data_IF_372451290622
#
_entry.id   IF_372451290622
#
_cell.length_a   1.000
_cell.length_b   1.000
_cell.length_c   1.000
_cell.angle_alpha   90.00
_cell.angle_beta   90.00
_cell.angle_gamma   90.00
#
_symmetry.space_group_name_H-M   'P 1'
#
loop_
_entity.id
_entity.type
_entity.pdbx_description
1 polymer ?
#
# COMPACT_ATOMS: atom_id res chain seq x y z
N UNK A 1 -31.34 -8.03 8.34
CA UNK A 1 -30.68 -8.06 9.26
C UNK A 1 -29.50 -6.88 9.61
N UNK A 2 -29.30 -5.80 8.50
CA UNK A 2 -28.62 -4.52 9.11
C UNK A 2 -29.17 -3.25 9.03
N UNK A 3 -30.10 -3.58 10.21
CA UNK A 3 -31.47 -2.19 10.08
C UNK A 3 -30.87 -1.54 11.61
N UNK A 4 -29.70 -1.56 12.28
CA UNK A 4 -29.18 -1.21 13.21
C UNK A 4 -27.71 -0.05 13.37
N UNK A 5 -26.82 -0.41 12.22
CA UNK A 5 -25.82 -0.09 12.42
C UNK A 5 -26.13 2.09 11.81
N UNK A 6 -25.65 2.38 12.24
CA UNK A 6 -25.50 4.07 11.68
C UNK A 6 -24.51 3.82 11.26
N UNK A 7 -24.82 5.07 10.04
CA UNK A 7 -23.29 5.24 9.38
C UNK A 7 -22.15 5.63 9.98
N UNK A 8 -22.30 5.88 11.04
CA UNK A 8 -21.16 6.49 12.25
C UNK A 8 -19.94 5.06 12.56
N UNK A 9 -21.19 4.63 13.00
CA UNK A 9 -20.39 3.24 13.73
C UNK A 9 -19.28 2.20 12.61
N UNK A 10 -20.15 1.95 11.01
CA UNK A 10 -19.32 1.78 9.85
C UNK A 10 -18.01 2.21 9.95
N UNK A 11 -17.80 4.02 9.55
CA UNK A 11 -16.83 4.44 9.28
C UNK A 11 -16.20 4.31 10.47
N UNK A 12 -16.47 4.78 12.28
CA UNK A 12 -15.58 4.14 13.14
C UNK A 12 -15.17 2.50 13.05
N UNK A 13 -15.42 1.73 12.49
CA UNK A 13 -15.18 0.20 12.09
C UNK A 13 -14.31 0.29 10.72
N UNK A 14 -14.11 1.27 10.04
CA UNK A 14 -13.45 1.32 8.37
C UNK A 14 -11.92 1.61 8.66
N UNK A 15 -12.25 2.68 9.56
CA UNK A 15 -11.27 3.85 10.24
C UNK A 15 -9.76 3.43 10.14
N UNK A 16 -9.10 2.27 11.29
CA UNK A 16 -8.20 1.68 11.50
C UNK A 16 -7.93 0.86 9.33
N UNK A 17 -8.72 0.22 8.57
CA UNK A 17 -8.51 -0.39 7.69
C UNK A 17 -7.85 0.65 6.48
N UNK A 18 -8.38 1.57 6.41
CA UNK A 18 -8.34 2.68 5.77
C UNK A 18 -7.12 3.30 6.09
N UNK A 19 -6.58 3.84 7.37
CA UNK A 19 -5.31 4.06 7.73
C UNK A 19 -4.14 3.50 7.76
N UNK A 20 -4.52 2.60 7.95
CA UNK A 20 -3.51 1.26 7.58
C UNK A 20 -3.33 1.01 6.19
N UNK A 21 -4.41 1.04 4.99
CA UNK A 21 -4.22 1.16 3.65
C UNK A 21 -3.39 2.15 3.42
N UNK A 22 -3.60 3.27 3.12
CA UNK A 22 -3.07 4.77 3.28
C UNK A 22 -1.64 4.70 3.48
N UNK A 23 -1.43 4.10 5.08
CA UNK A 23 0.20 3.64 5.57
C UNK A 23 1.21 3.18 5.02
N UNK A 24 0.68 2.24 4.85
CA UNK A 24 1.11 0.61 3.25
C UNK A 24 1.49 1.89 2.28
N UNK A 25 0.41 2.43 1.42
CA UNK A 25 0.73 3.50 0.16
C UNK A 25 2.11 4.06 0.37
N UNK A 26 1.77 4.48 1.50
CA UNK A 26 2.61 5.75 2.00
C UNK A 26 3.74 5.14 1.96
N UNK A 27 4.36 4.25 3.22
CA UNK A 27 5.65 3.49 3.05
C UNK A 27 5.67 2.67 1.79
N UNK A 28 5.49 2.52 0.97
CA UNK A 28 5.96 1.70 -0.19
C UNK A 28 6.47 2.49 -1.07
N UNK A 29 5.59 4.36 -1.16
CA UNK A 29 5.80 5.23 -2.22
C UNK A 29 7.60 5.97 -1.70
N UNK A 30 7.70 6.19 -0.27
CA UNK A 30 8.87 6.51 0.05
C UNK A 30 9.95 5.07 -0.31
N UNK A 31 9.33 3.85 0.24
CA UNK A 31 10.76 3.26 0.30
C UNK A 31 10.76 3.23 -1.64
N UNK A 32 10.05 3.16 -2.70
CA UNK A 32 10.44 3.66 -4.20
C UNK A 32 11.19 4.41 -4.28
N UNK A 33 11.20 5.82 -3.72
CA UNK A 33 12.17 6.70 -3.61
C UNK A 33 13.33 6.44 -2.89
N UNK A 34 13.42 6.13 -1.46
CA UNK A 34 14.46 5.61 -0.97
C UNK A 34 16.00 4.99 -1.56
N UNK A 35 14.90 3.61 -1.88
CA UNK A 35 15.99 2.48 -2.16
C UNK A 35 15.76 2.46 -3.23
N UNK A 36 15.25 3.20 -4.00
CA UNK A 36 15.01 2.26 -4.85
C UNK A 36 14.19 1.03 -5.82
N UNK A 37 14.13 0.55 -6.54
CA UNK A 37 13.19 -0.70 -7.57
C UNK A 37 14.33 -1.57 -7.72
N UNK A 38 14.07 -3.14 -7.58
CA UNK A 38 14.75 -4.11 -7.92
C UNK A 38 14.69 -4.34 -9.69
N UNK A 39 13.08 -4.31 -10.04
CA UNK A 39 12.99 -4.93 -11.63
C UNK A 39 12.34 -4.27 -12.71
N UNK A 40 11.44 -3.28 -12.07
CA UNK A 40 11.03 -2.21 -13.08
C UNK A 40 11.13 -0.70 -13.04
N UNK A 41 11.04 0.10 -13.44
CA UNK A 41 10.98 1.65 -13.41
C UNK A 41 10.30 1.82 -12.11
N UNK A 42 10.58 2.97 -11.40
CA UNK A 42 10.04 3.72 -10.19
C UNK A 42 8.43 4.36 -10.68
N UNK A 43 8.21 4.82 -11.55
CA UNK A 43 7.10 5.28 -12.11
C UNK A 43 6.23 3.67 -11.78
N UNK A 44 6.05 2.69 -12.22
CA UNK A 44 5.25 1.62 -12.86
C UNK A 44 5.17 1.34 -11.45
N UNK A 45 5.82 1.13 -10.56
CA UNK A 45 5.98 1.08 -9.07
C UNK A 45 4.29 1.76 -8.06
N UNK A 46 5.17 3.08 -8.68
CA UNK A 46 4.04 3.88 -7.62
C UNK A 46 2.70 3.84 -8.40
N UNK A 47 2.48 3.74 -9.56
CA UNK A 47 1.11 3.11 -10.63
C UNK A 47 0.45 2.14 -9.80
N UNK A 48 1.14 0.83 -9.53
CA UNK A 48 0.44 -0.25 -8.68
C UNK A 48 0.31 -0.14 -7.97
N UNK A 49 1.06 0.45 -7.05
CA UNK A 49 0.29 0.87 -5.58
C UNK A 49 -0.58 1.93 -4.92
N UNK A 50 -0.98 2.44 -6.87
CA UNK A 50 -1.69 3.88 -6.42
C UNK A 50 -3.40 2.96 -7.06
N UNK A 51 -3.14 2.62 -8.38
CA UNK A 51 -3.89 1.82 -8.59
C UNK A 51 -4.66 0.45 -8.53
N UNK A 52 -3.77 -0.74 -7.58
CA UNK A 52 -4.20 -1.56 -7.22
C UNK A 52 -4.25 -1.70 -6.07
N UNK A 53 -5.02 -0.88 -5.07
CA UNK A 53 -5.51 -1.06 -3.65
C UNK A 53 -4.10 -1.65 -2.74
N UNK A 54 -4.91 -2.61 -2.28
CA UNK A 54 -3.70 -3.11 -0.91
C UNK A 54 -2.96 -4.12 -1.77
N UNK A 55 -3.53 -4.47 -2.92
CA UNK A 55 -2.73 -5.98 -3.55
C UNK A 55 -1.75 -5.16 -3.63
N UNK A 56 -1.28 -4.26 -4.44
CA UNK A 56 -0.50 -3.65 -5.13
C UNK A 56 0.50 -3.15 -4.23
N UNK A 57 0.60 -2.61 -3.03
CA UNK A 57 1.65 -2.19 -2.25
C UNK A 57 2.15 -3.30 -1.81
N UNK A 58 1.11 -4.61 -1.43
CA UNK A 58 2.13 -6.14 -1.10
C UNK A 58 3.26 -7.03 -2.08
N UNK A 59 2.63 -6.87 -3.38
CA UNK A 59 3.34 -6.93 -4.39
C UNK A 59 4.50 -6.46 -4.96
N UNK A 60 4.74 -5.06 -4.11
CA UNK A 60 5.50 -4.18 -4.27
C UNK A 60 6.49 -4.52 -2.94
N UNK A 61 6.20 -4.95 -2.21
CA UNK A 61 7.51 -5.00 -0.99
C UNK A 61 7.62 -6.90 -1.22
N UNK A 62 6.30 -7.60 -1.94
CA UNK A 62 7.54 -8.80 -1.91
C UNK A 62 8.78 -8.64 -3.14
N UNK A 63 8.13 -7.97 -4.41
CA UNK A 63 9.01 -8.69 -5.50
C UNK A 63 9.57 -7.25 -5.98
N UNK A 64 9.08 -5.95 -5.61
CA UNK A 64 9.63 -4.49 -6.27
C UNK A 64 10.52 -4.05 -4.76
N UNK A 65 10.72 -4.18 -3.66
CA UNK A 65 11.94 -3.92 -2.90
C UNK A 65 12.78 -4.38 -3.06
N UNK A 66 14.28 -3.91 -3.59
CA UNK A 66 15.39 -3.95 -3.75
C UNK A 66 16.44 -4.51 -2.62
N UNK A 67 16.21 -5.49 -2.26
CA UNK A 67 17.16 -5.88 -1.18
C UNK A 67 18.71 -5.79 -1.07
N UNK A 68 19.24 -4.82 -0.28
CA UNK A 68 20.62 -4.63 -0.22
C UNK A 68 21.38 -6.00 0.40
N UNK A 69 21.03 -7.00 -0.36
CA UNK A 69 21.78 -8.41 0.27
C UNK A 69 22.59 -8.68 -1.24
N UNK A 70 23.20 -7.60 -1.91
CA UNK A 70 23.76 -7.97 -2.82
C UNK A 70 25.09 -7.35 -2.55
N UNK A 71 26.22 -7.05 -1.84
CA UNK A 71 27.80 -6.99 -1.82
C UNK A 71 27.94 -5.06 -2.33
#
# INVERSE_FOLDING_TARGET
>A
MLEGFSTMEIIKMLLPVIILEFGLKIFCIISIYKNGVKNVNKIVWILVVLFISTIGPIVFLIFGRRNNYDN
#
